data_IF_293227658943
#
_entry.id   IF_293227658943
#
_cell.length_a   1.000
_cell.length_b   1.000
_cell.length_c   1.000
_cell.angle_alpha   90.00
_cell.angle_beta   90.00
_cell.angle_gamma   90.00
#
_symmetry.space_group_name_H-M   'P 1'
#
loop_
_entity.id
_entity.type
_entity.pdbx_description
1 polymer ?
#
# COMPACT_ATOMS: atom_id res chain seq x y z
N UNK A 1 -7.21 -26.24 1.78
CA UNK A 1 -6.66 -25.27 0.88
C UNK A 1 -5.17 -24.73 0.95
N UNK A 2 -4.65 -24.99 0.16
CA UNK A 2 -2.92 -24.52 -0.16
C UNK A 2 -3.22 -22.64 -1.02
N UNK A 3 -2.92 -21.68 -0.17
CA UNK A 3 -2.40 -20.98 -0.73
C UNK A 3 -1.58 -20.71 -1.37
N UNK A 4 -0.64 -19.93 -1.96
CA UNK A 4 0.39 -19.85 -2.93
C UNK A 4 1.59 -19.04 -2.51
N UNK A 5 2.54 -19.88 -1.97
CA UNK A 5 3.49 -19.62 -1.63
C UNK A 5 4.05 -18.01 -1.56
N UNK A 6 3.86 -17.62 -2.77
CA UNK A 6 4.47 -16.42 -3.69
C UNK A 6 2.77 -15.47 -3.85
N UNK A 7 2.20 -15.51 -2.66
CA UNK A 7 1.33 -14.93 -2.61
C UNK A 7 1.43 -13.47 -1.97
N UNK A 8 1.37 -12.61 -3.33
CA UNK A 8 1.91 -11.07 -2.93
C UNK A 8 0.77 -10.32 -2.51
N UNK A 9 1.03 -9.91 -1.41
CA UNK A 9 0.34 -9.29 -0.48
C UNK A 9 0.59 -7.54 -0.69
N UNK A 10 -0.87 -7.21 -1.37
CA UNK A 10 -1.25 -5.97 -1.24
C UNK A 10 -1.72 -4.75 -0.08
N UNK A 11 -1.54 -3.86 0.02
CA UNK A 11 -2.39 -3.20 1.14
C UNK A 11 -2.52 -1.79 0.69
N UNK A 12 -3.89 -1.43 0.89
CA UNK A 12 -4.53 -0.16 0.74
C UNK A 12 -4.90 0.95 1.88
N UNK A 13 -4.51 1.69 1.64
CA UNK A 13 -4.81 3.05 3.11
C UNK A 13 -5.95 3.11 2.95
N UNK A 14 -7.10 3.13 3.93
CA UNK A 14 -8.36 4.41 3.57
C UNK A 14 -7.90 5.47 3.00
N UNK A 15 -8.68 5.98 2.06
CA UNK A 15 -8.29 7.32 1.53
C UNK A 15 -8.18 8.66 2.69
N UNK A 16 -9.55 8.66 3.64
CA UNK A 16 -9.71 9.66 4.81
C UNK A 16 -8.94 9.69 5.36
N UNK A 17 -7.83 8.57 5.64
CA UNK A 17 -6.67 8.66 6.71
C UNK A 17 -5.38 8.94 5.61
N UNK A 18 -5.38 8.90 4.31
CA UNK A 18 -4.25 8.71 3.78
C UNK A 18 -2.97 9.13 4.03
N UNK A 19 -3.26 10.82 4.51
CA UNK A 19 -1.74 11.86 5.35
C UNK A 19 -1.69 11.11 6.64
N UNK A 20 -2.22 10.94 7.28
CA UNK A 20 -1.56 9.98 8.55
C UNK A 20 -1.17 9.09 8.28
N UNK A 21 -1.76 7.81 7.41
CA UNK A 21 -1.28 6.36 7.37
C UNK A 21 -0.17 6.48 6.38
N UNK A 22 0.48 7.35 5.80
CA UNK A 22 1.27 7.49 4.41
C UNK A 22 2.45 6.76 5.31
N UNK A 23 2.83 7.85 5.75
CA UNK A 23 4.25 7.04 6.80
C UNK A 23 4.15 5.97 7.17
N UNK A 24 3.39 5.49 8.18
CA UNK A 24 3.32 4.64 8.73
C UNK A 24 3.09 3.02 7.80
N UNK A 25 2.29 3.32 6.87
CA UNK A 25 2.24 1.80 5.68
C UNK A 25 3.84 1.98 5.03
N UNK A 26 4.40 3.30 4.83
CA UNK A 26 5.19 3.11 3.93
C UNK A 26 6.52 2.60 4.95
N UNK A 27 6.66 2.69 5.94
CA UNK A 27 7.40 2.30 6.84
C UNK A 27 7.16 0.52 7.23
N UNK A 28 6.07 -0.08 7.26
CA UNK A 28 5.27 -1.42 7.56
C UNK A 28 6.08 -1.73 6.65
N UNK A 29 6.19 -1.39 4.96
CA UNK A 29 6.33 -2.06 3.92
C UNK A 29 7.77 -2.17 3.28
N UNK A 30 8.68 -1.31 4.32
CA UNK A 30 10.18 -0.97 4.34
C UNK A 30 10.32 -2.52 5.33
N UNK A 31 9.65 -2.89 6.32
CA UNK A 31 9.95 -3.58 7.51
C UNK A 31 9.68 -4.92 6.81
N UNK A 32 8.55 -4.65 5.77
CA UNK A 32 8.38 -6.45 5.35
C UNK A 32 7.97 -6.28 3.76
N UNK A 33 9.26 -6.62 3.29
CA UNK A 33 9.18 -6.65 1.49
C UNK A 33 8.65 -7.82 0.53
N UNK A 34 7.67 -7.98 1.39
CA UNK A 34 6.57 -9.35 0.70
C UNK A 34 5.64 -8.38 0.51
N UNK A 35 4.78 -7.37 1.15
CA UNK A 35 4.25 -6.43 0.73
C UNK A 35 4.45 -5.61 -0.44
N UNK A 36 3.21 -5.05 -0.78
CA UNK A 36 3.41 -4.02 -2.38
C UNK A 36 1.90 -3.13 -1.82
N UNK A 37 2.23 -2.05 -1.21
CA UNK A 37 1.44 -0.80 -1.39
C UNK A 37 1.02 -0.22 -2.64
N UNK A 38 -0.88 -0.36 -2.59
CA UNK A 38 -1.16 -0.21 -3.95
C UNK A 38 -1.68 1.62 -4.42
N UNK A 39 -1.07 2.69 -4.14
CA UNK A 39 -1.48 3.99 -4.18
C UNK A 39 -1.32 4.07 -5.93
N UNK A 40 -2.71 4.90 -5.66
CA UNK A 40 -3.40 5.49 -7.02
C UNK A 40 -2.32 6.92 -7.15
N UNK A 41 -1.37 7.05 -7.74
CA UNK A 41 -0.41 8.49 -7.84
C UNK A 41 -1.33 9.07 -8.77
N UNK A 42 -2.40 9.04 -9.59
CA UNK A 42 -3.39 9.99 -10.24
C UNK A 42 -3.81 10.43 -9.04
N UNK A 43 -4.25 9.88 -8.05
CA UNK A 43 -5.08 10.77 -7.18
C UNK A 43 -4.20 11.96 -6.47
N UNK A 44 -2.99 11.53 -5.96
CA UNK A 44 -2.11 12.45 -5.88
C UNK A 44 -1.85 13.71 -6.52
N UNK A 45 -1.30 13.19 -7.79
CA UNK A 45 -1.29 14.18 -9.11
C UNK A 45 -2.33 14.73 -9.60
N UNK A 46 -2.65 16.18 -9.02
CA UNK A 46 -4.31 16.93 -9.84
C UNK A 46 -3.95 17.23 -10.98
N UNK A 47 -3.49 16.13 -11.89
CA UNK A 47 -3.95 16.30 -13.68
C UNK A 47 -5.58 16.31 -13.61
N UNK A 48 -6.23 17.14 -14.25
CA UNK A 48 -7.49 16.93 -15.01
C UNK A 48 -7.46 16.06 -16.01
#
# INVERSE_FOLDING_TARGET
TKTNKDCILYLQPEWSKRDKMMPQIVNYVMANPKWKVSLQTHKYLNIP
#
